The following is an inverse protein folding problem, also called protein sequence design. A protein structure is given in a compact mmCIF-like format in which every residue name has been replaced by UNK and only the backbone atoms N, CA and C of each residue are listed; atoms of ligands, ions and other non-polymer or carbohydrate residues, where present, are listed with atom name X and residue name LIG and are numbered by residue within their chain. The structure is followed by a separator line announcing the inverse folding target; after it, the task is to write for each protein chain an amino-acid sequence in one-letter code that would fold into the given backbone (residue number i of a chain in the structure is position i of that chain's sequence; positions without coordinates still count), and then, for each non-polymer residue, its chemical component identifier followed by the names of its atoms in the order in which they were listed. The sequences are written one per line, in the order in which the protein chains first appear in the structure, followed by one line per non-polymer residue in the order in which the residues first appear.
data_IF_154402595292
#
_entry.id   IF_154402595292
#
_cell.length_a   1.000
_cell.length_b   1.000
_cell.length_c   1.000
_cell.angle_alpha   90.00
_cell.angle_beta   90.00
_cell.angle_gamma   90.00
#
_symmetry.space_group_name_H-M   'P 1'
#
loop_
_entity.id
_entity.type
_entity.pdbx_description
1 polymer ?
#
# COMPACT_ATOMS: atom_id res chain seq x y z
N UNK A 1 11.66 -19.23 -6.81
CA UNK A 1 11.43 -17.84 -6.56
C UNK A 1 10.24 -17.73 -7.15
N UNK A 2 9.58 -16.42 -6.22
CA UNK A 2 8.30 -16.18 -6.89
C UNK A 2 8.22 -14.89 -7.31
N UNK A 3 7.37 -14.21 -8.16
CA UNK A 3 7.80 -13.35 -8.53
C UNK A 3 7.64 -12.25 -7.61
N UNK A 4 8.12 -10.86 -7.61
CA UNK A 4 7.64 -9.91 -6.68
C UNK A 4 7.10 -8.63 -7.82
N UNK A 5 5.89 -8.60 -6.74
CA UNK A 5 4.85 -7.43 -7.71
C UNK A 5 4.90 -6.23 -7.31
N UNK A 6 4.94 -6.19 -5.77
CA UNK A 6 4.95 -4.91 -5.24
C UNK A 6 5.37 -4.91 -3.99
N UNK A 7 5.83 -3.13 -3.28
CA UNK A 7 6.54 -3.20 -2.22
C UNK A 7 6.15 -1.82 -1.55
N UNK A 8 6.17 -2.41 -0.17
CA UNK A 8 6.58 -1.04 0.75
C UNK A 8 7.57 -0.80 1.40
N UNK A 9 7.47 0.72 1.41
CA UNK A 9 9.04 1.40 1.52
C UNK A 9 8.37 2.33 2.64
N UNK A 10 9.19 2.42 3.90
CA UNK A 10 8.79 3.24 4.83
C UNK A 10 9.76 4.77 4.42
N UNK A 11 9.24 5.51 5.25
CA UNK A 11 10.55 7.17 5.07
C UNK A 11 11.92 6.68 5.90
N UNK A 12 11.96 5.74 7.13
CA UNK A 12 12.89 5.33 7.34
C UNK A 12 13.83 4.31 6.94
N UNK A 13 13.57 4.25 5.78
CA UNK A 13 14.43 3.01 5.23
C UNK A 13 13.76 1.80 5.22
N UNK A 14 12.93 0.95 5.68
CA UNK A 14 12.49 -0.41 5.88
C UNK A 14 11.58 -0.59 4.43
N UNK A 15 11.58 -1.69 3.81
CA UNK A 15 11.55 -2.44 3.22
C UNK A 15 10.75 -3.76 3.25
N UNK A 16 9.27 -4.03 2.52
CA UNK A 16 9.16 -5.33 2.88
C UNK A 16 8.71 -5.45 1.07
N UNK A 17 8.96 -6.92 0.72
CA UNK A 17 8.46 -7.14 -0.57
C UNK A 17 7.01 -7.43 -0.57
N UNK A 18 5.91 -7.52 -1.49
CA UNK A 18 5.30 -8.45 -1.25
C UNK A 18 4.90 -8.40 0.22
N UNK A 19 3.97 -7.32 0.87
CA UNK A 19 4.21 -7.19 2.35
C UNK A 19 2.69 -7.71 2.43
N UNK A 20 2.41 -9.09 3.51
CA UNK A 20 1.43 -9.30 3.85
C UNK A 20 0.36 -8.01 4.49
N UNK A 21 -1.34 -8.94 5.07
CA UNK A 21 -1.53 -7.87 5.86
C UNK A 21 -0.70 -7.63 7.24
N UNK A 22 -0.34 -8.42 7.75
CA UNK A 22 0.02 -8.38 9.10
C UNK A 22 1.56 -7.56 8.94
N UNK A 23 2.39 -7.73 8.24
CA UNK A 23 3.39 -6.69 7.62
C UNK A 23 3.15 -5.70 7.45
N UNK A 24 1.99 -5.24 6.84
CA UNK A 24 1.78 -3.36 6.45
C UNK A 24 0.92 -3.11 7.87
N UNK A 25 0.63 -3.81 8.90
CA UNK A 25 -0.15 -3.45 10.00
C UNK A 25 0.89 -3.16 10.62
N UNK A 26 2.46 -4.10 11.12
CA UNK A 26 3.35 -3.99 11.57
C UNK A 26 4.27 -2.21 10.90
N UNK A 27 4.07 -2.25 10.04
CA UNK A 27 4.92 -1.32 8.89
C UNK A 27 3.86 0.29 9.67
N UNK A 28 2.82 0.44 9.73
CA UNK A 28 1.82 1.48 9.69
C UNK A 28 2.09 1.42 11.57
N UNK A 29 2.43 0.47 12.47
CA UNK A 29 2.17 0.45 13.72
C UNK A 29 3.68 1.22 13.71
N UNK A 30 4.88 1.11 12.96
CA UNK A 30 5.83 1.59 13.69
C UNK A 30 6.10 3.18 13.28
N UNK A 31 4.83 3.46 12.26
CA UNK A 31 4.93 5.06 11.77
C UNK A 31 5.25 5.96 13.32
N UNK A 32 5.64 7.13 13.39
CA UNK A 32 5.63 8.08 13.93
C UNK A 32 5.79 9.57 13.45
N UNK A 33 5.80 10.84 14.04
CA UNK A 33 5.58 12.37 13.58
C UNK A 33 7.01 13.09 13.65
N UNK A 34 8.07 11.99 13.48
CA UNK A 34 9.34 12.54 13.49
C UNK A 34 10.25 12.31 12.52
N UNK A 35 10.61 10.79 12.34
CA UNK A 35 11.71 10.57 11.25
C UNK A 35 11.14 9.35 10.11
N UNK A 36 9.93 8.88 10.76
CA UNK A 36 9.56 7.51 10.00
C UNK A 36 8.12 7.97 10.53
N UNK A 37 7.51 8.90 9.08
CA UNK A 37 6.26 9.47 8.70
C UNK A 37 5.02 9.24 7.67
N UNK A 38 5.67 8.10 7.06
CA UNK A 38 4.86 7.69 5.77
C UNK A 38 5.56 6.35 5.47
N UNK A 39 4.65 5.58 4.74
CA UNK A 39 4.51 4.20 3.94
C UNK A 39 4.72 4.19 2.65
N UNK A 40 4.78 3.62 1.80
CA UNK A 40 4.23 3.92 0.38
C UNK A 40 4.33 2.98 -0.03
N UNK A 41 3.25 2.21 -0.86
CA UNK A 41 3.72 0.47 -1.30
C UNK A 41 2.82 1.00 -3.05
N UNK A 42 3.65 0.28 -3.48
CA UNK A 42 3.46 0.49 -5.14
C UNK A 42 4.45 -0.69 -5.99
N UNK A 43 4.23 -1.03 -7.09
CA UNK A 43 4.60 -1.93 -8.07
C UNK A 43 6.19 -1.82 -8.04
N UNK A 44 6.75 -2.97 -8.42
CA UNK A 44 8.17 -2.47 -8.19
C UNK A 44 8.73 -2.31 -9.74
N UNK A 45 8.26 -2.95 -10.48
CA UNK A 45 8.07 -2.73 -12.00
C UNK A 45 7.90 -1.28 -12.63
N UNK A 46 6.52 -1.20 -12.52
CA UNK A 46 5.58 0.26 -13.50
C UNK A 46 5.04 0.82 -12.31
N UNK A 47 4.75 2.03 -11.72
CA UNK A 47 4.16 2.14 -11.06
C UNK A 47 3.12 2.67 -11.41
N UNK A 48 1.75 1.74 -11.80
CA UNK A 48 0.91 2.57 -12.05
C UNK A 48 -0.46 2.85 -10.98
N UNK A 49 -0.26 2.04 -10.15
CA UNK A 49 -0.52 2.42 -9.11
C UNK A 49 0.14 2.90 -7.47
N UNK A 50 -0.53 3.75 -6.65
CA UNK A 50 0.07 3.61 -5.25
C UNK A 50 -0.89 4.10 -4.43
N UNK A 51 -0.04 3.59 -3.16
CA UNK A 51 -0.97 3.79 -1.94
C UNK A 51 0.07 4.38 -0.52
N UNK A 52 -0.36 4.87 0.06
CA UNK A 52 0.35 5.57 1.01
C UNK A 52 -0.15 5.87 2.14
N UNK A 53 0.25 5.88 3.60
CA UNK A 53 -0.17 5.78 4.65
C UNK A 53 0.50 7.17 5.32
N UNK A 54 0.17 8.31 6.04
CA UNK A 54 1.30 9.06 6.74
C UNK A 54 0.50 9.40 7.81
N UNK A 55 1.55 9.82 8.98
CA UNK A 55 0.73 10.26 10.35
C UNK A 55 0.14 11.58 9.85
N UNK A 56 -0.68 12.17 10.61
CA UNK A 56 -1.17 13.37 11.08
C UNK A 56 -0.88 13.52 12.42
N UNK A 57 -0.25 15.25 12.10
CA UNK A 57 -0.01 15.99 13.38
C UNK A 57 -1.20 15.85 14.08
N UNK A 58 -2.70 16.25 13.87
CA UNK A 58 -3.79 16.04 14.98
C UNK A 58 -4.08 14.79 15.57
N UNK A 59 -3.53 13.56 15.04
CA UNK A 59 -4.10 12.24 15.41
C UNK A 59 -4.44 11.75 14.19
N UNK A 60 -4.00 10.29 14.19
CA UNK A 60 -4.70 9.59 12.88
C UNK A 60 -3.77 9.03 11.37
N UNK A 61 -4.31 8.84 10.87
CA UNK A 61 -3.46 8.72 9.24
C UNK A 61 -4.27 9.27 8.11
N UNK A 62 -3.50 9.28 7.17
CA UNK A 62 -3.88 9.90 5.84
C UNK A 62 -3.54 8.95 5.01
N UNK A 63 -4.78 8.96 4.41
CA UNK A 63 -4.22 7.15 3.35
C UNK A 63 -4.79 7.74 1.77
N UNK A 64 -3.34 7.78 0.75
CA UNK A 64 -3.82 8.47 -0.49
C UNK A 64 -3.71 6.98 -1.50
N UNK A 65 -4.54 6.89 -2.12
CA UNK A 65 -4.64 5.84 -3.33
C UNK A 65 -5.04 5.96 -4.45
N UNK A 66 -3.64 6.08 -5.44
CA UNK A 66 -4.22 6.29 -6.69
C UNK A 66 -3.98 5.51 -7.70
N UNK A 67 -4.57 5.17 -8.88
CA UNK A 67 -4.37 4.46 -9.57
C UNK A 67 -4.75 5.21 -11.18
N UNK A 68 -3.31 4.68 -11.82
CA UNK A 68 -3.36 5.78 -13.20
C UNK A 68 -4.35 5.26 -14.03
N UNK A 69 -4.40 3.54 -14.12
CA UNK A 69 -4.95 2.66 -14.94
C UNK A 69 -6.68 3.24 -15.14
N UNK A 70 -7.05 3.74 -14.36
CA UNK A 70 -8.49 4.12 -14.13
C UNK A 70 -9.02 5.62 -13.31
N UNK A 71 -7.58 5.72 -13.63
CA UNK A 71 -7.87 7.75 -13.70
C UNK A 71 -8.11 7.95 -12.12
N UNK A 72 -8.24 7.32 -10.91
CA UNK A 72 -8.66 7.12 -9.79
C UNK A 72 -7.73 7.76 -9.06
N UNK A 73 -7.97 8.73 -7.97
CA UNK A 73 -6.86 9.64 -6.84
C UNK A 73 -8.21 9.76 -5.40
N UNK A 74 -7.55 8.70 -4.65
CA UNK A 74 -8.78 8.95 -3.17
C UNK A 74 -8.02 9.53 -2.10
N UNK A 75 -8.28 10.47 -1.52
CA UNK A 75 -7.36 10.98 0.07
C UNK A 75 -8.65 10.76 1.23
N UNK A 76 -7.90 9.89 1.89
CA UNK A 76 -9.08 9.66 2.88
C UNK A 76 -7.86 9.55 4.77
N UNK A 77 -8.87 9.79 5.44
CA UNK A 77 -8.09 9.42 7.00
C UNK A 77 -8.84 8.30 7.48
N UNK A 78 -8.04 8.08 8.99
CA UNK A 78 -8.60 7.00 8.86
C UNK A 78 -7.77 6.66 10.84
N UNK A 79 -8.24 6.23 11.84
CA UNK A 79 -7.28 6.28 13.03
C UNK A 79 -7.08 4.48 13.32
N UNK A 80 -7.73 3.59 12.53
CA UNK A 80 -7.94 2.33 13.02
C UNK A 80 -6.89 1.91 12.27
N UNK A 81 -5.64 1.17 12.90
CA UNK A 81 -4.82 0.40 12.02
C UNK A 81 -5.24 -0.72 11.00
N UNK A 82 -5.85 -1.64 12.02
CA UNK A 82 -6.50 -2.88 11.26
C UNK A 82 -7.29 -2.09 10.27
N UNK A 83 -8.10 -1.51 10.15
CA UNK A 83 -9.13 -1.07 9.16
C UNK A 83 -8.39 -0.75 8.00
N UNK A 84 -7.50 -0.05 8.52
CA UNK A 84 -6.49 0.71 6.99
C UNK A 84 -5.79 -0.14 6.34
N UNK A 85 -4.80 -1.05 7.29
CA UNK A 85 -4.49 -2.30 6.46
C UNK A 85 -5.06 -3.35 6.27
N UNK A 86 -6.38 -3.80 6.43
CA UNK A 86 -7.64 -4.78 5.70
C UNK A 86 -7.94 -3.84 4.27
N UNK A 87 -8.41 -3.01 4.42
CA UNK A 87 -8.67 -2.06 3.62
C UNK A 87 -7.97 -2.06 2.32
N UNK A 88 -6.68 -1.55 2.84
CA UNK A 88 -5.20 -1.28 1.77
C UNK A 88 -5.11 -2.67 0.72
N UNK A 89 -5.24 -3.94 1.91
CA UNK A 89 -5.20 -5.31 1.35
C UNK A 89 -6.13 -5.71 0.34
N UNK A 90 -7.24 -5.34 0.79
CA UNK A 90 -8.46 -5.68 -0.59
C UNK A 90 -8.18 -4.91 -1.42
N UNK A 91 -7.93 -3.38 -1.34
CA UNK A 91 -7.92 -2.62 -2.61
C UNK A 91 -6.32 -3.04 -3.68
N UNK A 92 -5.72 -3.86 -2.89
CA UNK A 92 -4.06 -3.69 -3.59
C UNK A 92 -4.95 -5.09 -4.45
N UNK A 93 -5.51 -6.01 -3.79
CA UNK A 93 -5.56 -7.46 -4.14
C UNK A 93 -6.30 -6.98 -6.21
N UNK A 94 -7.08 -6.14 -5.74
CA UNK A 94 -7.85 -5.49 -7.23
C UNK A 94 -7.08 -4.91 -8.49
N UNK A 95 -5.93 -4.84 -8.19
CA UNK A 95 -4.98 -3.76 -8.83
C UNK A 95 -4.50 -4.65 -10.19
N UNK A 96 -3.70 -3.86 -11.16
CA UNK A 96 -3.16 -5.04 -12.10
C UNK A 96 -1.79 -4.73 -11.52
N UNK A 97 -0.72 -6.02 -11.69
CA UNK A 97 0.47 -5.94 -11.34
C UNK A 97 1.52 -6.04 -12.78
N UNK A 98 2.01 -4.98 -13.35
CA UNK A 98 2.76 -5.15 -14.48
C UNK A 98 3.84 -6.36 -14.47
N UNK A 99 4.27 -7.26 -15.59
CA UNK A 99 4.54 -8.61 -15.55
C UNK A 99 3.54 -9.94 -14.52
N UNK A 100 2.98 -9.70 -14.38
CA UNK A 100 1.75 -10.40 -13.41
C UNK A 100 0.68 -10.74 -14.42
N UNK A 101 0.57 -12.18 -14.15
CA UNK A 101 -0.45 -12.81 -15.06
C UNK A 101 -1.89 -12.26 -14.94
N UNK A 102 -3.14 -11.49 -15.67
CA UNK A 102 -3.94 -11.12 -15.40
C UNK A 102 -4.81 -12.23 -15.03
N UNK A 103 -5.65 -11.98 -13.96
CA UNK A 103 -6.67 -13.27 -13.97
C UNK A 103 -7.39 -13.64 -14.35
N UNK A 104 -7.80 -12.84 -15.33
CA UNK A 104 -8.66 -13.43 -15.61
C UNK A 104 -8.74 -14.66 -16.54
N UNK A 105 -7.98 -15.14 -15.85
CA UNK A 105 -7.56 -15.99 -16.12
C UNK A 105 -8.64 -17.36 -15.32
N UNK A 106 -9.53 -16.94 -15.91
CA UNK A 106 -9.95 -17.44 -14.73
C UNK A 106 -11.03 -18.43 -15.47
N UNK A 107 -11.30 -18.13 -15.73
CA UNK A 107 -11.58 -18.65 -16.29
C UNK A 107 -12.41 -19.51 -16.17
N UNK A 108 -12.26 -19.66 -16.21
CA UNK A 108 -12.57 -20.11 -16.46
C UNK A 108 -13.04 -20.48 -15.93
#
# INVERSE_FOLDING_TARGET
MGAQYYGADSENGDRIDDPSEDALFMMISDLNDSDNTFVVVQPDDDPVWFASVAVLDEGGYEIVRRDTTRNKHDVTTATSINDITRDLTIWMAARDFPGRPTKQIREF
#
